data_IF_813702581342
#
_entry.id   IF_813702581342
#
_cell.length_a   1.000
_cell.length_b   1.000
_cell.length_c   1.000
_cell.angle_alpha   90.00
_cell.angle_beta   90.00
_cell.angle_gamma   90.00
#
_symmetry.space_group_name_H-M   'P 1'
#
loop_
_entity.id
_entity.type
_entity.pdbx_description
1 polymer ?
#
# COMPACT_ATOMS: atom_id res chain seq x y z
N UNK A 1 -5.65 15.94 11.05
CA UNK A 1 -4.85 14.85 11.45
C UNK A 1 -3.68 15.24 12.69
N UNK A 2 -3.59 14.48 13.42
CA UNK A 2 -3.26 14.59 14.47
C UNK A 2 -0.87 14.48 14.71
N UNK A 3 -0.88 14.19 13.29
CA UNK A 3 0.79 13.97 13.45
C UNK A 3 1.47 13.17 14.46
N UNK A 4 0.58 12.38 15.17
CA UNK A 4 1.25 11.07 15.34
C UNK A 4 1.06 9.78 14.51
N UNK A 5 2.51 9.00 14.71
CA UNK A 5 3.32 7.75 14.10
C UNK A 5 4.35 8.20 13.66
N UNK A 6 4.63 6.83 13.09
CA UNK A 6 6.22 6.69 12.72
C UNK A 6 5.66 6.04 11.16
N UNK A 7 7.23 6.49 10.55
CA UNK A 7 7.21 5.42 8.94
C UNK A 7 6.60 4.48 8.89
N UNK A 8 5.77 4.36 8.19
CA UNK A 8 5.45 2.79 8.02
C UNK A 8 6.22 1.89 7.70
N UNK A 9 7.39 1.95 6.62
CA UNK A 9 8.37 0.91 6.81
C UNK A 9 8.73 1.20 7.81
N UNK A 10 9.36 1.82 8.94
CA UNK A 10 9.76 1.46 10.39
C UNK A 10 9.09 0.86 10.88
N UNK A 11 7.75 0.89 11.38
CA UNK A 11 6.82 0.42 11.92
C UNK A 11 6.68 -1.06 11.59
N UNK A 12 7.26 -1.30 10.49
CA UNK A 12 6.67 -2.64 9.79
C UNK A 12 7.95 -3.15 10.48
N UNK A 13 9.22 -3.12 9.97
CA UNK A 13 10.59 -3.73 10.67
C UNK A 13 10.51 -4.21 12.54
N UNK A 14 9.94 -2.82 13.26
CA UNK A 14 10.18 -3.27 14.49
C UNK A 14 8.98 -4.47 15.02
N UNK A 15 8.20 -4.07 14.17
CA UNK A 15 6.68 -4.54 14.37
C UNK A 15 6.90 -6.41 14.43
N UNK A 16 7.25 -6.49 13.01
CA UNK A 16 7.69 -7.91 12.65
C UNK A 16 8.87 -8.57 13.16
N UNK A 17 9.82 -7.80 13.97
CA UNK A 17 10.70 -8.39 14.95
C UNK A 17 10.11 -8.91 15.88
N UNK A 18 9.16 -7.49 16.74
CA UNK A 18 8.41 -8.11 17.88
C UNK A 18 7.60 -9.57 17.51
N UNK A 19 6.95 -9.69 16.55
CA UNK A 19 6.51 -10.61 16.37
C UNK A 19 6.62 -12.25 16.19
N UNK A 20 8.02 -11.96 15.11
CA UNK A 20 8.94 -13.29 15.08
C UNK A 20 9.49 -13.56 16.22
N UNK A 21 9.52 -13.03 17.22
CA UNK A 21 9.87 -13.37 18.58
C UNK A 21 9.01 -14.04 19.56
N UNK A 22 7.61 -13.95 19.20
CA UNK A 22 6.41 -15.10 20.21
C UNK A 22 5.85 -15.37 18.70
N UNK A 23 6.54 -16.17 17.81
CA UNK A 23 5.86 -16.75 16.42
C UNK A 23 4.77 -16.04 16.00
N UNK A 24 4.44 -14.85 16.20
CA UNK A 24 3.42 -13.44 15.66
C UNK A 24 3.67 -13.74 14.32
N UNK A 25 2.05 -12.69 13.80
CA UNK A 25 1.98 -12.08 12.48
C UNK A 25 1.40 -10.67 12.42
N UNK A 26 2.04 -10.13 11.33
CA UNK A 26 2.01 -9.07 11.09
C UNK A 26 1.15 -8.86 9.86
N UNK A 27 -0.46 -7.43 9.88
CA UNK A 27 -0.33 -7.12 8.69
C UNK A 27 -0.17 -5.94 8.83
N UNK A 28 0.40 -5.48 7.14
CA UNK A 28 0.92 -4.07 7.30
C UNK A 28 -0.19 -3.07 6.47
N UNK A 29 -0.76 -2.25 6.99
CA UNK A 29 -2.17 -1.86 7.14
C UNK A 29 -1.42 0.02 6.80
N UNK A 30 -1.96 0.00 5.31
CA UNK A 30 -1.79 1.83 5.47
C UNK A 30 -0.25 1.85 4.37
N UNK A 31 -0.43 2.84 3.05
CA UNK A 31 0.74 3.62 2.71
C UNK A 31 1.13 3.21 1.32
N UNK A 32 0.55 1.72 0.72
CA UNK A 32 0.61 1.05 -0.15
C UNK A 32 0.31 1.80 -1.64
N UNK A 33 0.56 2.25 -2.39
CA UNK A 33 0.20 3.22 -3.57
C UNK A 33 0.64 2.21 -4.82
N UNK A 34 1.63 1.86 -4.87
CA UNK A 34 2.33 1.10 -6.10
C UNK A 34 2.75 -0.55 -5.72
N UNK A 35 3.07 -1.29 -6.39
CA UNK A 35 3.21 -2.57 -6.36
C UNK A 35 4.76 -2.75 -5.56
N UNK A 36 5.29 -1.49 -5.77
CA UNK A 36 6.85 -1.60 -5.41
C UNK A 36 6.28 -1.54 -3.56
N UNK A 37 5.45 -0.86 -3.13
CA UNK A 37 5.41 -0.29 -1.36
C UNK A 37 4.67 -1.80 -0.80
N UNK A 38 3.60 -2.45 -1.99
CA UNK A 38 3.83 -3.98 -1.21
C UNK A 38 5.14 -5.26 -0.91
N UNK A 39 6.05 -5.04 -1.78
CA UNK A 39 6.77 -5.66 -1.92
C UNK A 39 8.11 -5.27 -0.62
N UNK A 40 8.38 -4.17 -0.46
CA UNK A 40 8.75 -3.65 0.67
C UNK A 40 8.30 -4.33 1.91
N UNK A 41 6.89 -4.37 2.42
CA UNK A 41 6.17 -4.35 3.05
C UNK A 41 6.64 -6.08 3.43
N UNK A 42 6.90 -7.19 2.24
CA UNK A 42 6.99 -8.24 2.19
C UNK A 42 8.04 -8.42 3.09
N UNK A 43 9.44 -7.89 2.01
CA UNK A 43 10.64 -7.34 2.40
C UNK A 43 11.19 -6.86 3.57
N UNK A 44 10.64 -6.15 4.91
CA UNK A 44 10.42 -5.48 5.65
C UNK A 44 9.78 -6.66 6.66
N UNK A 45 9.52 -8.25 6.34
CA UNK A 45 8.60 -9.36 6.98
C UNK A 45 6.73 -8.83 7.51
N UNK A 46 6.17 -8.19 6.58
CA UNK A 46 5.17 -8.38 6.71
C UNK A 46 4.60 -9.78 6.02
N UNK A 47 3.50 -10.07 6.95
CA UNK A 47 3.04 -11.26 6.37
C UNK A 47 1.92 -11.74 5.56
N UNK A 48 1.29 -10.05 5.69
CA UNK A 48 -0.07 -9.77 4.95
C UNK A 48 0.07 -8.30 4.53
N UNK A 49 -0.53 -7.93 4.18
CA UNK A 49 -0.29 -6.45 3.52
C UNK A 49 -1.98 -5.97 3.21
N UNK A 50 -2.54 -4.91 3.86
CA UNK A 50 -3.72 -4.41 3.53
C UNK A 50 -3.69 -2.96 2.30
N UNK A 51 -4.68 -3.10 1.69
CA UNK A 51 -4.76 -2.68 0.47
C UNK A 51 -5.60 -2.16 0.14
N UNK A 52 -6.32 -0.63 -0.17
CA UNK A 52 -7.76 -0.02 -0.37
C UNK A 52 -7.23 0.53 -1.88
N UNK A 53 -6.82 1.73 -1.81
CA UNK A 53 -6.78 2.78 -3.02
C UNK A 53 -6.76 2.25 -4.29
N UNK A 54 -5.38 1.28 -3.98
CA UNK A 54 -4.47 0.69 -5.11
C UNK A 54 -6.42 -0.27 -5.89
N UNK A 55 -7.13 -0.40 -5.34
CA UNK A 55 -8.21 -1.54 -6.06
C UNK A 55 -9.59 -0.79 -5.90
N UNK A 56 -9.80 0.64 -5.71
CA UNK A 56 -10.63 1.24 -5.76
C UNK A 56 -10.70 1.95 -7.39
N UNK A 57 -11.98 1.73 -7.76
CA UNK A 57 -12.86 2.49 -8.66
C UNK A 57 -13.13 1.42 -9.59
N UNK A 58 -12.57 -0.02 -9.60
CA UNK A 58 -12.77 -1.28 -10.13
C UNK A 58 -14.69 -1.67 -9.83
N UNK A 59 -14.79 -2.15 -10.76
CA UNK A 59 -16.24 -3.29 -11.12
C UNK A 59 -16.62 -3.50 -9.29
N UNK A 60 -15.92 -4.43 -9.57
CA UNK A 60 -16.00 -5.12 -7.74
C UNK A 60 -16.18 -4.32 -6.91
N UNK A 61 -15.68 -3.39 -6.16
CA UNK A 61 -15.83 -2.22 -5.33
C UNK A 61 -17.58 -2.22 -5.34
N UNK A 62 -18.14 -1.64 -6.46
CA UNK A 62 -20.00 -1.68 -6.60
C UNK A 62 -20.03 -0.34 -6.26
N UNK A 63 -19.20 0.66 -6.16
CA UNK A 63 -19.04 2.32 -6.58
C UNK A 63 -20.22 2.68 -7.51
N UNK A 64 -20.72 3.52 -6.85
CA UNK A 64 -21.49 4.05 -8.41
C UNK A 64 -20.66 5.05 -9.30
N UNK A 65 -20.49 4.95 -10.88
CA UNK A 65 -20.20 6.00 -11.60
C UNK A 65 -20.76 6.85 -11.57
N UNK A 66 -20.02 8.35 -11.45
CA UNK A 66 -20.81 9.68 -12.05
C UNK A 66 -19.56 10.43 -12.67
N UNK A 67 -20.13 10.32 -13.81
CA UNK A 67 -19.40 11.37 -14.45
C UNK A 67 -17.73 10.77 -15.12
N UNK A 68 -18.00 8.81 -15.43
CA UNK A 68 -16.74 8.77 -15.25
C UNK A 68 -15.79 8.79 -14.01
N UNK A 69 -15.63 9.02 -13.05
CA UNK A 69 -15.40 8.69 -11.71
C UNK A 69 -16.13 8.33 -10.59
N UNK A 70 -15.55 7.64 -9.36
CA UNK A 70 -16.37 7.31 -7.93
C UNK A 70 -15.39 7.61 -7.32
N UNK A 71 -16.69 7.60 -5.99
CA UNK A 71 -16.37 8.54 -4.81
C UNK A 71 -15.14 7.13 -3.86
N UNK A 72 -14.22 7.41 -3.52
CA UNK A 72 -13.61 6.49 -2.77
C UNK A 72 -12.94 6.98 -1.63
N UNK A 73 -13.18 6.88 0.01
CA UNK A 73 -13.16 6.88 1.04
C UNK A 73 -12.76 6.00 1.97
N UNK A 74 -11.76 6.16 2.87
CA UNK A 74 -11.47 5.47 3.90
C UNK A 74 -12.49 5.35 4.94
N UNK A 75 -12.82 4.39 5.52
CA UNK A 75 -13.47 3.45 6.82
C UNK A 75 -13.58 4.91 7.93
N UNK A 76 -12.19 5.64 8.36
CA UNK A 76 -12.15 6.37 9.46
C UNK A 76 -12.74 7.54 9.03
N UNK A 77 -13.22 8.14 7.86
CA UNK A 77 -13.77 9.57 7.00
C UNK A 77 -15.09 9.56 7.23
N UNK A 78 -15.71 11.02 7.67
CA UNK A 78 -17.08 11.37 7.91
C UNK A 78 -17.80 10.44 6.74
N UNK A 79 -17.77 10.49 5.61
CA UNK A 79 -18.11 10.00 4.39
C UNK A 79 -18.39 8.40 4.85
N UNK A 80 -17.62 7.67 5.95
CA UNK A 80 -17.57 5.96 5.95
C UNK A 80 -18.91 6.16 7.14
N UNK A 81 -18.93 7.00 7.79
CA UNK A 81 -19.66 7.39 9.17
C UNK A 81 -20.99 7.41 8.97
N UNK A 82 -21.22 8.46 7.56
CA UNK A 82 -22.40 8.64 7.44
C UNK A 82 -23.15 7.32 6.99
N UNK A 83 -22.71 7.18 6.05
CA UNK A 83 -22.99 5.76 5.46
C UNK A 83 -23.18 4.92 6.23
N UNK A 84 -22.77 4.32 7.41
CA UNK A 84 -22.72 2.88 8.66
C UNK A 84 -23.17 3.73 9.47
N UNK A 85 -24.34 4.61 9.31
CA UNK A 85 -25.38 5.41 10.29
C UNK A 85 -24.38 5.65 11.71
N UNK A 86 -23.24 5.54 11.79
CA UNK A 86 -22.51 6.18 13.12
C UNK A 86 -22.55 7.92 13.84
N UNK A 87 -23.35 8.21 14.36
CA UNK A 87 -23.19 9.91 14.53
C UNK A 87 -22.10 10.48 14.60
N UNK A 88 -21.63 11.86 13.98
CA UNK A 88 -20.76 12.42 14.31
C UNK A 88 -19.87 12.55 15.79
N UNK A 89 -19.10 11.97 16.49
CA UNK A 89 -18.84 12.10 17.70
C UNK A 89 -17.83 13.31 17.65
N UNK A 90 -17.93 14.60 17.75
CA UNK A 90 -17.39 16.13 18.19
C UNK A 90 -16.26 15.58 18.48
N UNK A 91 -15.45 14.74 19.11
CA UNK A 91 -14.54 14.46 19.98
C UNK A 91 -13.48 14.16 18.27
N UNK A 92 -13.71 13.18 17.71
CA UNK A 92 -12.54 12.58 17.17
C UNK A 92 -12.43 13.48 15.38
N UNK A 93 -11.56 14.15 15.37
CA UNK A 93 -10.85 14.63 13.90
C UNK A 93 -11.34 13.31 12.72
N UNK A 94 -11.76 13.98 11.60
CA UNK A 94 -11.74 12.87 10.19
C UNK A 94 -10.30 12.74 9.98
N UNK A 95 -9.57 11.57 9.67
CA UNK A 95 -8.24 11.07 9.02
C UNK A 95 -8.69 10.52 8.06
N UNK A 96 -9.84 9.97 7.49
CA UNK A 96 -10.39 9.58 6.73
C UNK A 96 -9.82 10.07 4.94
N UNK A 97 -9.26 9.49 4.26
CA UNK A 97 -9.31 10.30 3.32
C UNK A 97 -10.43 10.25 2.05
N UNK A 98 -10.77 11.59 1.36
CA UNK A 98 -12.47 11.36 0.66
C UNK A 98 -11.97 11.99 -0.74
N UNK A 99 -11.52 11.19 -2.02
CA UNK A 99 -11.46 11.50 -2.98
C UNK A 99 -11.93 11.13 -4.16
N UNK A 100 -12.65 12.02 -5.13
CA UNK A 100 -12.56 11.30 -6.60
C UNK A 100 -11.59 10.71 -7.10
N UNK A 101 -11.73 9.53 -7.60
CA UNK A 101 -11.05 8.81 -8.88
C UNK A 101 -11.82 8.12 -10.18
N UNK A 102 -10.64 8.26 -11.25
CA UNK A 102 -11.46 7.91 -12.21
C UNK A 102 -11.76 6.56 -12.32
N UNK A 103 -13.22 5.92 -13.04
CA UNK A 103 -13.47 4.80 -13.09
C UNK A 103 -12.39 3.74 -14.04
N UNK A 104 -12.05 2.34 -13.59
CA UNK A 104 -10.41 1.96 -13.99
C UNK A 104 -11.50 0.64 -14.70
N UNK A 105 -12.62 0.13 -14.46
CA UNK A 105 -12.99 -1.42 -15.27
C UNK A 105 -12.95 -2.37 -14.48
N UNK A 106 -12.89 -3.72 -14.45
CA UNK A 106 -12.50 -4.68 -13.84
C UNK A 106 -11.04 -4.55 -13.31
N UNK A 107 -10.99 -5.38 -12.26
CA UNK A 107 -10.07 -5.38 -11.12
C UNK A 107 -8.82 -6.45 -11.66
N UNK A 108 -8.97 -7.18 -12.38
CA UNK A 108 -8.04 -8.32 -12.88
C UNK A 108 -6.89 -7.52 -13.45
N UNK A 109 -7.26 -6.50 -14.26
CA UNK A 109 -5.51 -5.84 -14.58
C UNK A 109 -4.79 -5.19 -13.73
N UNK A 110 -5.20 -4.75 -12.70
CA UNK A 110 -4.47 -4.19 -11.45
C UNK A 110 -3.95 -5.38 -10.31
N UNK A 111 -4.76 -5.95 -10.17
CA UNK A 111 -4.29 -7.30 -9.81
C UNK A 111 -3.32 -7.96 -10.22
N UNK A 112 -3.10 -8.28 -11.81
CA UNK A 112 -1.80 -8.60 -12.50
C UNK A 112 -0.75 -7.97 -12.17
N UNK A 113 -0.78 -6.66 -12.60
CA UNK A 113 0.34 -5.66 -11.83
C UNK A 113 0.63 -5.62 -10.72
N UNK A 114 0.20 -5.92 -9.61
CA UNK A 114 0.70 -5.96 -8.61
C UNK A 114 1.28 -7.28 -8.34
N UNK A 115 1.05 -8.35 -8.93
CA UNK A 115 1.52 -9.48 -8.63
C UNK A 115 2.84 -9.56 -9.79
N UNK A 116 2.57 -9.17 -11.05
CA UNK A 116 3.61 -8.76 -11.88
C UNK A 116 4.83 -8.15 -10.84
N UNK A 117 4.71 -7.02 -10.38
CA UNK A 117 5.73 -6.02 -9.89
C UNK A 117 6.10 -6.81 -8.75
N UNK A 118 5.73 -7.73 -7.56
CA UNK A 118 5.57 -8.43 -6.18
C UNK A 118 6.78 -9.69 -7.25
N UNK A 119 6.38 -9.99 -7.70
CA UNK A 119 7.61 -11.45 -8.50
C UNK A 119 8.45 -10.74 -9.16
N UNK A 120 8.47 -10.01 -9.66
CA UNK A 120 9.46 -9.32 -10.14
C UNK A 120 10.77 -8.81 -9.10
N UNK A 121 10.23 -7.71 -7.72
CA UNK A 121 10.89 -8.24 -6.91
C UNK A 121 11.59 -9.14 -6.15
N UNK A 122 10.71 -10.16 -5.83
CA UNK A 122 11.63 -11.56 -5.80
C UNK A 122 12.76 -11.59 -6.30
N UNK A 123 12.36 -11.96 -7.95
CA UNK A 123 13.33 -12.13 -8.68
C UNK A 123 14.55 -11.10 -8.76
N UNK A 124 14.67 -9.86 -8.64
CA UNK A 124 15.58 -9.19 -8.44
C UNK A 124 16.34 -9.52 -6.92
N UNK A 125 16.00 -10.04 -5.96
CA UNK A 125 16.70 -9.61 -4.59
C UNK A 125 16.97 -11.51 -4.48
N UNK A 126 16.68 -12.23 -5.28
CA UNK A 126 16.84 -13.66 -5.25
C UNK A 126 15.71 -14.22 -4.34
N UNK A 127 14.90 -14.28 -4.04
CA UNK A 127 13.83 -14.90 -3.08
C UNK A 127 13.20 -15.96 -3.76
N UNK A 128 12.95 -17.12 -3.46
CA UNK A 128 11.93 -17.91 -4.00
C UNK A 128 10.74 -18.14 -3.43
N UNK A 129 10.66 -17.17 -2.45
CA UNK A 129 8.80 -17.26 -1.89
C UNK A 129 8.93 -15.92 -1.22
N UNK A 130 7.81 -15.35 -1.05
CA UNK A 130 7.41 -14.14 -0.09
C UNK A 130 8.06 -14.43 1.20
N UNK A 131 8.13 -15.40 1.73
CA UNK A 131 8.32 -15.51 3.28
C UNK A 131 10.16 -15.65 3.35
N UNK A 132 10.78 -15.20 1.96
CA UNK A 132 12.32 -15.84 1.91
C UNK A 132 12.55 -14.07 1.65
N UNK A 133 11.83 -13.19 1.46
CA UNK A 133 11.95 -12.09 1.25
C UNK A 133 12.48 -11.09 1.89
N UNK A 134 12.40 -11.06 3.54
CA UNK A 134 13.39 -10.67 4.58
C UNK A 134 14.23 -10.94 4.56
N UNK A 135 15.08 -12.10 3.95
CA UNK A 135 16.00 -12.51 4.51
C UNK A 135 17.05 -12.72 2.95
N UNK A 136 16.37 -11.94 1.92
CA UNK A 136 17.03 -11.61 1.05
C UNK A 136 17.10 -10.26 0.75
N UNK A 137 16.24 -9.32 0.89
CA UNK A 137 16.17 -7.99 0.72
C UNK A 137 17.44 -7.04 1.27
N UNK A 138 17.94 -5.95 0.99
CA UNK A 138 18.43 -5.36 2.11
C UNK A 138 18.20 -4.03 1.39
N UNK A 139 17.89 -2.97 1.97
CA UNK A 139 17.50 -1.70 2.16
C UNK A 139 18.49 -0.96 2.54
N UNK A 140 18.15 0.54 1.38
CA UNK A 140 18.98 1.54 2.09
C UNK A 140 18.33 3.26 2.19
N UNK A 141 18.65 3.78 3.17
CA UNK A 141 18.03 5.14 3.26
C UNK A 141 18.32 6.42 2.14
N UNK A 142 17.26 6.43 1.77
CA UNK A 142 17.56 7.63 0.19
C UNK A 142 17.49 8.56 0.42
N UNK A 143 17.80 9.97 0.55
CA UNK A 143 17.19 11.12 0.28
C UNK A 143 17.07 11.82 -0.75
N UNK A 144 15.45 12.53 -0.66
CA UNK A 144 15.52 13.19 -2.25
C UNK A 144 15.51 11.91 -3.33
N UNK A 145 14.89 11.29 -3.23
CA UNK A 145 14.43 10.25 -4.22
C UNK A 145 13.12 10.67 -5.04
N UNK A 146 13.49 11.52 -5.84
CA UNK A 146 12.37 11.31 -6.88
C UNK A 146 12.10 10.67 -8.21
N UNK A 147 11.50 9.45 -7.66
CA UNK A 147 11.65 7.98 -8.74
C UNK A 147 10.74 8.47 -10.25
N UNK A 148 11.77 9.20 -11.21
CA UNK A 148 11.30 9.63 -12.89
C UNK A 148 10.78 8.91 -13.19
N UNK A 149 11.35 6.94 -12.87
CA UNK A 149 11.24 5.77 -13.82
C UNK A 149 9.57 6.41 -14.50
N UNK A 150 8.65 6.47 -13.95
CA UNK A 150 7.11 6.58 -14.87
C UNK A 150 7.47 7.30 -16.14
N UNK A 151 8.36 8.14 -16.35
CA UNK A 151 8.83 8.70 -17.54
C UNK A 151 9.71 8.59 -18.14
N UNK A 152 10.68 7.17 -18.35
CA UNK A 152 12.00 7.11 -19.22
C UNK A 152 12.44 5.45 -18.69
N UNK A 153 11.73 4.65 -19.57
CA UNK A 153 12.47 3.10 -18.95
C UNK A 153 14.30 3.21 -19.08
N UNK A 154 14.89 3.95 -20.09
CA UNK A 154 16.25 4.24 -19.70
C UNK A 154 16.84 4.54 -18.64
N UNK A 155 16.31 5.18 -17.42
CA UNK A 155 17.08 5.83 -15.93
C UNK A 155 16.84 4.46 -15.13
N UNK A 156 15.68 3.75 -15.21
CA UNK A 156 15.98 2.17 -13.91
C UNK A 156 17.57 2.17 -13.70
N UNK A 157 18.35 1.85 -14.86
CA UNK A 157 19.77 1.54 -14.79
C UNK A 157 20.95 2.24 -14.25
N UNK A 158 20.20 3.60 -14.19
CA UNK A 158 21.40 4.72 -13.44
C UNK A 158 21.38 4.80 -12.07
N UNK A 159 20.51 4.02 -11.53
CA UNK A 159 20.22 4.62 -9.96
C UNK A 159 20.81 3.10 -9.22
N UNK A 160 21.56 2.42 -9.82
CA UNK A 160 22.20 1.16 -9.01
C UNK A 160 23.70 1.52 -9.32
N UNK A 161 24.38 2.49 -8.75
CA UNK A 161 25.54 2.48 -8.29
C UNK A 161 25.80 3.61 -6.97
#
# INVERSE_FOLDING_TARGET
>A
MTGVGVPQFSAILDCADAANGVDGHILADGGCVHPGDIAKAFGGGAHMVMIGGMLAGHDESEQPVIDGNVEFYGMSSDRARERHGKRKDGYRGNEGRHIKLPYRGPVQPTVEDILGGVRSACTYIGARRLKDMPKCASFVTVHNNINTVSYTHLRAHETTL
#
